data_IF_215283010308
#
_entry.id   IF_215283010308
#
_cell.length_a   1.000
_cell.length_b   1.000
_cell.length_c   1.000
_cell.angle_alpha   90.00
_cell.angle_beta   90.00
_cell.angle_gamma   90.00
#
_symmetry.space_group_name_H-M   'P 1'
#
loop_
_entity.id
_entity.type
_entity.pdbx_description
1 polymer ?
#
# COMPACT_ATOMS: atom_id res chain seq x y z
N UNK A 1 -10.13 -4.88 -23.63
CA UNK A 1 -10.80 -3.53 -24.10
C UNK A 1 -11.07 -2.39 -23.32
N UNK A 2 -11.19 -2.76 -22.11
CA UNK A 2 -11.94 -1.55 -21.26
C UNK A 2 -10.99 -0.28 -20.37
N UNK A 3 -9.61 -0.66 -20.71
CA UNK A 3 -8.73 0.11 -20.47
C UNK A 3 -8.34 1.43 -20.70
N UNK A 4 -8.37 1.30 -22.35
CA UNK A 4 -8.08 1.75 -23.00
C UNK A 4 -8.33 3.56 -22.70
N UNK A 5 -9.37 4.02 -21.77
CA UNK A 5 -9.57 5.25 -21.63
C UNK A 5 -8.72 5.46 -20.01
N UNK A 6 -8.65 4.69 -19.57
CA UNK A 6 -8.26 5.00 -18.00
C UNK A 6 -6.95 5.03 -18.03
N UNK A 7 -5.84 5.97 -17.52
CA UNK A 7 -4.40 6.02 -17.03
C UNK A 7 -4.13 4.63 -15.90
N UNK A 8 -3.95 3.82 -16.50
CA UNK A 8 -3.38 2.87 -15.77
C UNK A 8 -2.07 3.38 -14.77
N UNK A 9 -2.08 3.21 -13.90
CA UNK A 9 -0.89 3.47 -12.96
C UNK A 9 0.51 1.84 -12.94
N UNK A 10 1.50 2.44 -13.01
CA UNK A 10 2.98 1.52 -12.76
C UNK A 10 2.82 1.05 -11.60
N UNK A 11 3.06 -0.33 -11.72
CA UNK A 11 3.42 -1.10 -10.58
C UNK A 11 4.36 -0.85 -9.90
N UNK A 12 3.95 -1.10 -8.24
CA UNK A 12 5.74 -0.64 -7.90
C UNK A 12 5.66 -2.03 -6.45
N UNK A 13 6.95 -1.93 -6.48
CA UNK A 13 7.48 -3.32 -5.65
C UNK A 13 8.65 -3.18 -5.45
N UNK A 14 9.15 -4.21 -4.28
CA UNK A 14 10.21 -3.82 -3.05
C UNK A 14 11.45 -4.92 -3.46
N UNK A 15 12.55 -4.25 -3.93
CA UNK A 15 13.80 -5.56 -3.80
C UNK A 15 14.05 -5.68 -2.15
N UNK A 16 15.04 -7.20 -1.94
CA UNK A 16 14.67 -7.88 -1.08
C UNK A 16 15.44 -6.87 0.44
N UNK A 17 16.14 -5.71 -0.01
CA UNK A 17 16.80 -4.29 0.86
C UNK A 17 15.65 -3.39 1.49
N UNK A 18 14.50 -3.77 0.35
CA UNK A 18 13.56 -2.80 0.96
C UNK A 18 13.12 -1.28 -0.07
N UNK A 19 13.91 -1.61 -0.86
CA UNK A 19 14.54 -0.31 -1.97
C UNK A 19 13.06 -0.57 -3.00
N UNK A 20 12.15 0.74 -2.37
CA UNK A 20 10.58 0.70 -3.34
C UNK A 20 11.08 1.46 -5.12
N UNK A 21 10.21 0.30 -5.50
CA UNK A 21 10.66 0.93 -7.17
C UNK A 21 9.86 0.70 -8.08
N UNK A 22 9.52 1.84 -9.41
CA UNK A 22 8.70 1.21 -9.91
C UNK A 22 8.64 -0.11 -11.34
N UNK A 23 8.09 -1.14 -11.74
CA UNK A 23 7.92 -2.22 -12.60
C UNK A 23 7.51 -1.69 -13.66
N UNK A 24 8.41 -1.10 -14.69
CA UNK A 24 7.63 -0.53 -15.52
C UNK A 24 6.99 -2.14 -16.42
N UNK A 25 6.34 -1.27 -17.62
CA UNK A 25 5.64 -2.46 -17.90
C UNK A 25 4.71 -3.36 -18.06
N UNK A 26 4.09 -3.34 -16.79
CA UNK A 26 3.49 -4.09 -15.54
C UNK A 26 2.27 -2.63 -14.50
N UNK A 27 1.00 -3.21 -14.42
CA UNK A 27 0.38 -2.20 -13.99
C UNK A 27 -0.14 -2.44 -12.49
N UNK A 28 0.05 -1.81 -11.84
CA UNK A 28 -0.79 -2.04 -10.66
C UNK A 28 -1.63 -2.59 -10.27
N UNK A 29 -2.16 -3.50 -9.09
CA UNK A 29 -3.21 -4.52 -9.11
C UNK A 29 -3.56 -3.61 -7.45
N UNK A 30 -5.01 -4.43 -7.23
CA UNK A 30 -5.63 -4.51 -6.07
C UNK A 30 -6.50 -5.81 -5.94
N UNK A 31 -6.95 -5.91 -4.84
CA UNK A 31 -7.41 -7.55 -4.56
C UNK A 31 -8.52 -6.78 -3.69
N UNK A 32 -9.95 -7.41 -3.99
CA UNK A 32 -11.09 -7.70 -3.40
C UNK A 32 -11.57 -9.09 -2.99
N UNK A 33 -10.91 -9.79 -2.21
CA UNK A 33 -11.16 -11.32 -2.01
C UNK A 33 -10.39 -12.34 -2.92
N UNK A 34 -10.84 -12.60 -4.02
CA UNK A 34 -9.64 -13.76 -4.69
C UNK A 34 -10.39 -12.80 -6.22
N UNK A 35 -10.83 -11.90 -6.20
CA UNK A 35 -10.96 -10.21 -7.61
C UNK A 35 -9.83 -9.81 -7.73
N UNK A 36 -9.44 -9.62 -8.95
CA UNK A 36 -8.38 -8.37 -9.23
C UNK A 36 -8.63 -7.90 -9.95
N UNK A 37 -8.48 -6.35 -9.14
CA UNK A 37 -8.35 -4.89 -10.41
C UNK A 37 -7.26 -4.26 -10.73
N UNK A 38 -7.00 -3.79 -12.08
CA UNK A 38 -6.08 -2.96 -12.41
C UNK A 38 -6.26 -1.16 -11.53
N UNK A 39 -5.46 -1.14 -11.53
CA UNK A 39 -5.34 0.68 -10.11
C UNK A 39 -5.51 1.08 -11.28
N UNK A 40 -6.41 2.39 -11.51
CA UNK A 40 -6.01 3.45 -12.57
C UNK A 40 -6.11 4.80 -11.70
N UNK A 41 -5.64 5.89 -12.56
CA UNK A 41 -6.16 7.28 -11.82
C UNK A 41 -6.86 7.69 -11.10
N UNK A 42 -8.31 7.07 -12.15
CA UNK A 42 -9.72 7.74 -12.09
C UNK A 42 -10.45 7.06 -10.79
N UNK A 43 -9.62 5.66 -10.29
CA UNK A 43 -10.32 4.96 -8.93
C UNK A 43 -9.10 5.25 -8.09
N UNK A 44 -8.25 5.79 -8.01
CA UNK A 44 -7.28 6.10 -6.82
C UNK A 44 -7.47 7.70 -6.29
N UNK A 45 -6.94 7.91 -5.42
CA UNK A 45 -6.37 9.12 -4.70
C UNK A 45 -5.22 9.22 -4.83
N UNK A 46 -4.08 10.28 -4.25
CA UNK A 46 -3.19 10.66 -4.50
C UNK A 46 -3.05 10.25 -2.70
N UNK A 47 -1.78 9.35 -2.93
CA UNK A 47 -1.39 8.48 -1.56
C UNK A 47 -1.57 9.50 0.16
N UNK A 48 -2.52 9.35 0.96
CA UNK A 48 -2.78 10.01 2.11
C UNK A 48 -1.64 10.92 2.36
N UNK A 49 -1.50 11.82 3.20
CA UNK A 49 -0.01 12.37 3.39
C UNK A 49 -0.01 11.64 5.19
N UNK A 50 1.26 11.40 5.32
CA UNK A 50 1.21 10.33 6.79
C UNK A 50 1.12 8.85 6.62
N UNK A 51 0.55 8.66 5.13
CA UNK A 51 0.54 6.69 4.99
C UNK A 51 2.06 6.32 5.01
N UNK A 52 2.20 5.03 5.11
CA UNK A 52 3.58 4.53 4.81
C UNK A 52 3.45 3.35 3.90
N UNK A 53 4.42 3.45 3.08
CA UNK A 53 4.69 2.29 2.25
C UNK A 53 5.32 0.59 2.80
N UNK A 54 4.33 -0.03 2.88
CA UNK A 54 5.37 -1.77 3.28
C UNK A 54 5.40 -2.95 2.39
N UNK A 55 6.71 -2.93 2.38
CA UNK A 55 7.00 -4.68 1.55
C UNK A 55 6.71 -5.71 2.75
N UNK A 56 5.60 -6.76 1.79
CA UNK A 56 5.45 -7.80 2.29
C UNK A 56 5.85 -9.12 2.27
N UNK A 57 7.01 -9.43 2.87
CA UNK A 57 7.49 -10.54 2.90
C UNK A 57 6.81 -11.82 2.78
N UNK A 58 7.89 -13.12 2.14
CA UNK A 58 7.71 -13.97 1.57
C UNK A 58 6.45 -13.95 1.01
N UNK A 59 5.85 -12.89 0.22
CA UNK A 59 4.44 -13.11 -0.75
C UNK A 59 4.91 -12.87 -2.09
N UNK A 60 4.43 -13.22 -2.94
CA UNK A 60 4.51 -12.74 -4.40
C UNK A 60 3.81 -11.63 -4.51
N UNK A 61 3.74 -10.49 -5.30
CA UNK A 61 3.24 -9.56 -6.00
C UNK A 61 2.30 -9.75 -6.86
N UNK A 62 1.33 -9.83 -6.86
CA UNK A 62 0.20 -10.12 -8.45
C UNK A 62 0.26 -8.73 -8.88
N UNK A 63 0.82 -8.54 -10.30
CA UNK A 63 0.58 -7.66 -11.11
C UNK A 63 0.11 -7.81 -12.83
N UNK A 64 -0.73 -6.38 -13.51
CA UNK A 64 -1.16 -6.57 -14.61
C UNK A 64 -0.31 -7.07 -15.42
N UNK A 65 0.41 -7.36 -16.15
CA UNK A 65 1.09 -7.19 -17.77
C UNK A 65 0.46 -6.95 -18.53
N UNK A 66 0.81 -5.35 -18.94
CA UNK A 66 0.22 -4.86 -19.62
C UNK A 66 0.25 -5.24 -21.16
N UNK A 67 1.35 -5.84 -21.68
CA UNK A 67 1.54 -6.58 -23.40
C UNK A 67 1.08 -7.76 -23.36
N UNK A 68 0.74 -8.61 -22.54
CA UNK A 68 -0.23 -9.64 -22.31
C UNK A 68 -1.95 -9.83 -21.80
N UNK A 69 -2.28 -8.31 -21.52
CA UNK A 69 -3.59 -8.10 -21.09
C UNK A 69 -4.14 -8.92 -19.95
N UNK A 70 -3.38 -9.31 -19.16
CA UNK A 70 -2.99 -10.19 -18.07
C UNK A 70 -2.65 -10.35 -16.67
N UNK A 71 -3.22 -10.91 -15.44
CA UNK A 71 -2.73 -10.51 -14.43
C UNK A 71 -1.19 -12.16 -14.30
N UNK A 72 -0.21 -11.71 -13.44
CA UNK A 72 0.63 -12.58 -13.62
C UNK A 72 0.80 -12.55 -11.79
N UNK A 73 0.94 -13.79 -11.49
CA UNK A 73 2.02 -13.76 -10.05
C UNK A 73 3.97 -13.61 -10.58
N UNK A 74 4.44 -12.66 -9.75
CA UNK A 74 6.00 -12.49 -9.92
C UNK A 74 6.62 -13.14 -9.23
N UNK A 75 8.24 -13.88 -8.57
CA UNK A 75 8.65 -13.74 -7.87
C UNK A 75 9.79 -13.17 -8.09
N UNK A 76 10.56 -12.59 -8.91
CA UNK A 76 11.66 -11.81 -9.74
C UNK A 76 11.48 -11.16 -10.74
N UNK A 77 12.11 -9.75 -10.86
CA UNK A 77 12.49 -9.00 -11.13
C UNK A 77 12.75 -9.37 -12.78
N UNK A 78 12.24 -9.18 -13.72
CA UNK A 78 12.35 -9.79 -15.28
C UNK A 78 13.38 -9.11 -16.25
N UNK A 79 13.52 -7.85 -15.77
CA UNK A 79 14.52 -7.11 -16.18
C UNK A 79 16.04 -7.71 -15.34
N UNK A 80 16.14 -7.72 -14.02
CA UNK A 80 17.49 -8.02 -13.25
C UNK A 80 17.27 -9.80 -12.71
N UNK A 81 17.70 -10.74 -13.74
CA UNK A 81 17.86 -12.05 -13.37
C UNK A 81 18.53 -12.26 -12.23
N UNK A 82 17.00 -12.89 -11.31
CA UNK A 82 17.69 -13.01 -10.01
C UNK A 82 17.16 -12.53 -8.93
N UNK A 83 17.12 -11.39 -9.08
CA UNK A 83 16.72 -10.07 -7.84
C UNK A 83 15.55 -10.94 -7.54
N UNK A 84 14.64 -10.65 -6.77
CA UNK A 84 13.29 -11.23 -6.21
C UNK A 84 12.57 -9.83 -5.86
N UNK A 85 11.67 -10.18 -5.97
CA UNK A 85 10.35 -8.85 -5.69
C UNK A 85 9.49 -9.04 -4.67
N UNK A 86 8.94 -8.51 -4.11
CA UNK A 86 8.49 -8.20 -2.91
C UNK A 86 6.97 -7.45 -3.08
N UNK A 87 5.27 -7.48 -3.01
CA UNK A 87 4.76 -6.73 -2.89
C UNK A 87 4.30 -5.70 -2.21
N UNK A 88 4.25 -4.54 -2.17
CA UNK A 88 4.35 -3.39 -2.16
C UNK A 88 2.65 -2.85 -1.56
N UNK A 89 2.17 -2.64 0.07
CA UNK A 89 0.91 -2.24 0.10
C UNK A 89 1.28 -0.57 1.06
N UNK A 90 -0.22 -0.21 0.71
CA UNK A 90 0.34 1.29 1.65
C UNK A 90 -0.46 1.05 2.80
N UNK A 91 0.03 1.46 4.04
CA UNK A 91 -0.88 1.53 5.34
C UNK A 91 -1.53 3.01 5.18
N UNK A 92 -2.53 3.35 4.68
CA UNK A 92 -3.14 4.74 4.62
C UNK A 92 -3.60 5.45 5.85
N UNK A 93 -3.10 6.56 5.83
CA UNK A 93 -3.09 7.66 6.76
C UNK A 93 -4.76 7.60 7.28
N UNK A 94 -4.98 8.49 8.67
CA UNK A 94 -6.19 8.27 9.03
C UNK A 94 -7.21 8.93 8.53
N UNK A 95 -8.64 8.74 8.68
CA UNK A 95 -10.03 9.25 7.58
C UNK A 95 -10.12 8.85 6.39
N UNK A 96 -8.97 7.32 5.56
CA UNK A 96 -9.47 6.52 4.40
C UNK A 96 -9.71 5.80 4.74
N UNK A 97 -10.48 4.84 4.09
CA UNK A 97 -10.44 3.26 4.43
C UNK A 97 -10.13 2.92 2.67
N UNK A 98 -9.30 1.53 2.74
CA UNK A 98 -8.75 0.88 1.58
C UNK A 98 -10.40 0.37 0.65
N UNK A 99 -10.22 0.56 -0.81
CA UNK A 99 -11.13 0.29 -1.65
C UNK A 99 -10.94 -0.93 -1.99
N UNK A 100 -9.22 -1.31 -2.20
CA UNK A 100 -8.72 -2.66 -2.62
C UNK A 100 -7.16 -2.68 -1.65
N UNK A 101 -7.26 -4.11 -1.29
CA UNK A 101 -5.87 -4.32 -0.60
C UNK A 101 -4.67 -4.84 -1.84
N UNK A 102 -3.78 -4.16 -1.40
CA UNK A 102 -2.72 -5.19 -1.90
C UNK A 102 -2.68 -6.59 -2.76
N UNK A 103 -2.45 -6.64 -4.08
CA UNK A 103 -2.76 -7.46 -4.58
C UNK A 103 -1.36 -8.55 -4.37
N UNK A 104 -1.28 -9.51 -4.16
CA UNK A 104 -0.52 -10.76 -3.36
C UNK A 104 -1.13 -12.28 -3.27
N UNK A 105 -0.17 -13.30 -3.92
CA UNK A 105 -0.11 -14.28 -3.31
C UNK A 105 0.46 -14.91 -2.56
N UNK A 106 0.21 -15.81 -1.68
CA UNK A 106 0.47 -16.52 -0.17
C UNK A 106 0.30 -17.53 -0.02
N UNK A 107 -0.17 -18.33 -1.06
CA UNK A 107 -0.27 -20.01 -1.29
C UNK A 107 1.00 -20.68 -0.72
N UNK A 108 1.03 -21.79 -0.12
CA UNK A 108 1.76 -22.30 1.22
C UNK A 108 2.35 -21.59 2.07
N UNK A 109 2.39 -20.27 2.32
CA UNK A 109 2.66 -19.68 3.59
C UNK A 109 2.24 -19.76 4.54
N UNK A 110 2.62 -19.94 5.98
CA UNK A 110 2.13 -20.36 7.07
C UNK A 110 2.29 -19.17 8.02
N UNK A 111 3.37 -18.32 8.10
CA UNK A 111 3.50 -17.54 9.18
C UNK A 111 2.84 -16.04 8.50
N UNK A 112 1.25 -15.09 9.37
CA UNK A 112 1.15 -14.31 8.76
C UNK A 112 1.88 -13.19 8.73
N UNK A 113 0.84 -12.00 7.97
CA UNK A 113 1.56 -10.67 8.62
C UNK A 113 0.98 -9.90 9.40
N UNK A 114 1.92 -9.15 9.92
CA UNK A 114 0.98 -8.01 11.31
C UNK A 114 -0.42 -7.72 10.66
N UNK A 115 -1.27 -7.58 11.80
CA UNK A 115 -2.30 -7.04 11.40
C UNK A 115 -2.61 -5.15 10.93
N UNK A 116 -1.51 -5.01 9.86
CA UNK A 116 -1.91 -3.77 9.70
C UNK A 116 -2.70 -3.64 8.59
N UNK A 117 -3.69 -2.43 7.74
CA UNK A 117 -4.39 -2.39 6.48
C UNK A 117 -3.35 -1.98 5.38
N UNK A 118 -3.12 -3.11 4.38
CA UNK A 118 -2.54 -3.19 3.02
C UNK A 118 -3.16 -2.68 2.05
N UNK A 119 -3.26 -1.49 2.02
CA UNK A 119 -3.74 -0.66 0.98
C UNK A 119 -3.11 -1.29 -0.48
N UNK A 120 -3.93 -1.49 -1.66
CA UNK A 120 -3.59 -1.41 -2.96
C UNK A 120 -2.81 -0.21 -3.20
N UNK A 121 -1.54 -0.15 -3.86
CA UNK A 121 -0.60 1.11 -4.55
C UNK A 121 -0.07 0.85 -5.62
N UNK A 122 -0.23 2.10 -6.43
CA UNK A 122 0.65 1.84 -7.53
C UNK A 122 1.11 3.29 -7.50
N UNK A 123 2.06 4.04 -8.71
CA UNK A 123 2.58 4.89 -9.60
C UNK A 123 1.99 5.71 -10.38
N UNK A 124 2.03 7.05 -10.45
CA UNK A 124 1.29 7.66 -11.47
C UNK A 124 1.60 9.21 -11.73
N UNK A 125 2.18 9.64 -12.74
CA UNK A 125 2.66 10.89 -13.38
C UNK A 125 3.58 11.41 -12.21
N UNK A 126 4.09 10.93 -10.96
CA UNK A 126 5.23 11.54 -9.97
C UNK A 126 5.09 11.24 -8.64
N UNK A 127 3.41 10.65 -8.59
CA UNK A 127 3.18 10.19 -7.34
C UNK A 127 2.66 8.95 -6.93
N UNK A 128 2.63 8.63 -5.95
CA UNK A 128 1.88 7.25 -5.30
C UNK A 128 0.47 7.65 -5.30
N UNK A 129 -0.13 6.55 -5.59
CA UNK A 129 -1.23 6.69 -5.32
C UNK A 129 -2.04 4.98 -5.02
N UNK A 130 -3.04 5.65 -3.76
CA UNK A 130 -3.90 4.83 -2.97
C UNK A 130 -5.20 4.34 -3.77
N UNK A 131 -5.43 3.24 -3.90
CA UNK A 131 -7.15 2.40 -3.85
C UNK A 131 -7.57 3.16 -2.33
N UNK A 132 -7.89 3.98 -2.47
CA UNK A 132 -8.83 4.31 -0.84
C UNK A 132 -9.54 5.52 -1.40
N UNK A 133 -10.83 5.10 -0.08
CA UNK A 133 -12.25 6.67 -0.18
C UNK A 133 -11.82 7.67 1.50
N UNK A 134 -11.72 8.35 0.91
CA UNK A 134 -11.88 9.59 2.45
C UNK A 134 -13.22 9.18 2.33
N UNK A 135 -13.27 8.91 3.58
CA UNK A 135 -14.33 8.98 4.76
C UNK A 135 -14.96 10.16 5.70
N UNK A 136 -13.87 10.58 6.08
CA UNK A 136 -14.10 11.52 7.95
C UNK A 136 -13.22 12.44 7.36
N UNK A 137 -13.77 13.70 7.19
CA UNK A 137 -12.71 14.79 6.74
C UNK A 137 -12.37 15.77 8.32
N UNK A 138 -12.66 15.42 9.25
CA UNK A 138 -12.38 16.08 10.44
C UNK A 138 -10.85 16.75 10.99
N UNK A 139 -10.55 17.58 10.58
CA UNK A 139 -9.21 18.12 11.07
C UNK A 139 -8.13 17.56 12.05
N UNK A 140 -8.52 16.74 12.56
CA UNK A 140 -7.94 15.38 13.51
C UNK A 140 -7.29 14.38 13.12
N UNK A 141 -8.19 14.25 11.97
CA UNK A 141 -7.40 13.00 11.06
C UNK A 141 -6.49 13.07 9.96
N UNK A 142 -5.89 14.71 10.14
CA UNK A 142 -5.16 15.34 9.03
C UNK A 142 -3.95 15.40 10.04
N UNK A 143 -2.81 14.43 10.26
CA UNK A 143 -1.37 14.50 10.79
C UNK A 143 -0.82 15.68 10.62
N UNK A 144 -1.26 16.67 9.56
CA UNK A 144 -0.63 18.00 9.35
C UNK A 144 -1.17 19.03 10.78
N UNK A 145 -2.46 18.45 11.05
CA UNK A 145 -2.97 19.44 11.83
C UNK A 145 -2.39 18.69 13.58
N UNK A 146 -2.62 17.65 13.63
CA UNK A 146 -1.92 17.10 14.91
C UNK A 146 -1.25 17.92 16.05
N UNK A 147 -1.86 18.36 16.84
CA UNK A 147 -1.01 18.87 18.11
C UNK A 147 0.25 18.24 18.88
N UNK A 148 1.27 17.60 17.68
CA UNK A 148 1.92 17.07 18.68
C UNK A 148 2.98 17.14 19.79
N UNK A 149 2.97 18.17 20.17
CA UNK A 149 3.70 18.95 21.25
C UNK A 149 2.52 18.54 22.51
N UNK A 150 1.07 18.64 22.01
CA UNK A 150 0.31 18.39 22.65
C UNK A 150 0.35 16.42 23.56
N UNK A 151 0.12 16.34 22.40
CA UNK A 151 0.73 14.76 22.30
C UNK A 151 1.46 14.11 23.51
N UNK A 152 2.69 14.61 23.01
CA UNK A 152 4.11 14.43 23.45
C UNK A 152 3.92 14.44 25.11
N UNK A 153 3.39 15.92 25.37
CA UNK A 153 2.87 16.24 26.73
C UNK A 153 2.08 15.45 27.61
N UNK A 154 0.84 15.10 26.75
CA UNK A 154 -0.33 14.14 27.15
C UNK A 154 0.66 12.80 27.69
N UNK A 155 1.36 11.85 26.68
CA UNK A 155 1.42 10.64 26.94
C UNK A 155 2.66 10.51 28.07
N UNK A 156 3.41 11.57 28.15
CA UNK A 156 4.22 11.89 29.31
C UNK A 156 3.42 11.94 30.84
N UNK A 157 2.68 12.84 30.93
CA UNK A 157 1.53 13.14 31.58
C UNK A 157 0.51 11.72 32.23
N UNK A 158 0.32 10.68 30.96
CA UNK A 158 -0.12 9.86 31.80
C UNK A 158 0.71 8.68 32.14
N UNK A 159 1.61 8.48 31.57
CA UNK A 159 2.91 7.33 31.80
C UNK A 159 3.31 7.90 33.11
N UNK A 160 2.99 8.99 33.79
CA UNK A 160 3.22 9.17 35.14
C UNK A 160 2.37 9.00 36.26
N UNK A 161 0.95 8.86 35.64
CA UNK A 161 0.18 9.07 36.44
C UNK A 161 -0.17 7.50 36.62
N UNK A 162 0.11 7.08 35.40
CA UNK A 162 -0.65 5.20 35.56
C UNK A 162 0.71 4.33 34.74
N UNK A 163 1.51 4.51 35.87
CA UNK A 163 2.76 3.45 35.53
C UNK A 163 2.89 2.46 34.82
N UNK A 164 1.31 1.46 35.62
CA UNK A 164 1.71 -0.04 35.70
C UNK A 164 0.47 -0.33 34.41
N UNK A 165 0.01 1.35 33.30
CA UNK A 165 -0.95 1.11 32.75
C UNK A 165 0.12 0.28 31.22
N UNK A 166 -0.27 -1.08 30.94
CA UNK A 166 0.42 -1.64 29.43
C UNK A 166 -0.33 -1.22 28.24
N UNK A 167 -0.85 0.04 28.21
CA UNK A 167 -1.76 0.60 26.94
C UNK A 167 -0.83 1.84 26.86
N UNK A 168 -0.26 2.68 27.64
CA UNK A 168 0.67 3.49 27.33
C UNK A 168 1.95 3.51 27.59
#
# INVERSE_FOLDING_TARGET
>A
MGYINKQILTAVVAAENGEIFELEGYGAAGMAGDQLFILTKSATCKMPHGSELMMLPRRSPILFNVSKDKFETMEFNPWEPGEKIYPVGVFNSPGHVNQYTCAYDDKGIDNPLPLFSYGAVGFGKNDFRSAAILVDTEPRQDLRLMPHEGVVKGVNLFQKKYPDNRLM
#
